data_IF_166520147575
#
_entry.id   IF_166520147575
#
_cell.length_a   1.000
_cell.length_b   1.000
_cell.length_c   1.000
_cell.angle_alpha   90.00
_cell.angle_beta   90.00
_cell.angle_gamma   90.00
#
_symmetry.space_group_name_H-M   'P 1'
#
loop_
_entity.id
_entity.type
_entity.pdbx_description
1 polymer ?
#
# COMPACT_ATOMS: atom_id res chain seq x y z
N UNK A 1 5.14 9.40 6.24
CA UNK A 1 4.36 9.02 5.10
C UNK A 1 3.02 8.88 5.04
N UNK A 2 2.31 8.09 5.66
CA UNK A 2 1.16 7.82 5.87
C UNK A 2 -0.10 9.06 6.39
N UNK A 3 0.54 10.27 6.91
CA UNK A 3 -0.18 11.21 7.07
C UNK A 3 0.12 12.05 5.95
N UNK A 4 1.28 12.43 5.26
CA UNK A 4 0.78 13.39 4.42
C UNK A 4 0.27 12.78 3.25
N UNK A 5 0.23 11.67 3.35
CA UNK A 5 -0.63 10.77 1.83
C UNK A 5 -2.25 11.13 2.46
N UNK A 6 -2.26 11.01 3.99
CA UNK A 6 -3.57 11.14 3.85
C UNK A 6 -4.42 12.76 3.44
N UNK A 7 -3.46 13.16 3.98
CA UNK A 7 -4.11 14.61 3.58
C UNK A 7 -3.53 15.33 1.83
N UNK A 8 -3.02 14.24 1.37
CA UNK A 8 -2.76 15.09 -0.21
C UNK A 8 -2.52 13.32 -0.94
N UNK A 9 -3.60 12.52 -1.36
CA UNK A 9 -3.73 11.01 -1.56
C UNK A 9 -2.61 10.99 -3.01
N UNK A 10 -2.76 9.84 -3.16
CA UNK A 10 -2.04 9.68 -4.03
C UNK A 10 -2.40 9.38 -5.41
N UNK A 11 -2.15 10.75 -6.60
CA UNK A 11 -2.65 11.04 -7.66
C UNK A 11 -2.99 12.31 -7.57
N UNK A 12 -3.36 12.94 -6.18
CA UNK A 12 -3.55 14.42 -5.76
C UNK A 12 -5.11 14.76 -5.57
N UNK A 13 -5.12 16.01 -5.35
CA UNK A 13 -6.70 16.53 -5.46
C UNK A 13 -7.11 17.21 -6.49
N UNK A 14 -8.14 17.50 -6.77
CA UNK A 14 -8.38 18.40 -8.13
C UNK A 14 -8.56 19.73 -7.47
N UNK A 15 -7.92 20.77 -8.12
CA UNK A 15 -7.81 22.33 -7.73
C UNK A 15 -8.71 23.28 -8.05
N UNK A 16 -9.18 22.50 -9.14
CA UNK A 16 -11.05 23.50 -9.42
C UNK A 16 -11.78 22.55 -9.41
N UNK A 17 -13.28 23.16 -9.30
CA UNK A 17 -14.64 22.04 -10.01
C UNK A 17 -14.81 21.89 -11.18
N UNK A 18 -14.74 20.81 -11.36
CA UNK A 18 -15.10 19.91 -12.64
C UNK A 18 -16.55 20.27 -12.70
N UNK A 19 -16.43 20.32 -13.66
CA UNK A 19 -17.96 20.61 -14.57
C UNK A 19 -18.16 20.35 -15.42
N UNK A 20 -19.50 19.13 -15.47
CA UNK A 20 -20.14 18.73 -17.03
C UNK A 20 -20.33 19.78 -18.16
N UNK A 21 -20.83 19.67 -19.18
CA UNK A 21 -21.29 20.36 -20.63
C UNK A 21 -22.35 21.03 -20.62
N UNK A 22 -22.86 20.56 -19.33
CA UNK A 22 -24.11 21.30 -19.67
C UNK A 22 -24.37 22.56 -17.76
N UNK A 23 -22.76 22.82 -17.40
CA UNK A 23 -22.30 23.71 -16.06
C UNK A 23 -22.65 22.62 -15.20
N UNK A 24 -22.95 21.45 -14.64
CA UNK A 24 -23.50 21.03 -13.72
C UNK A 24 -22.17 20.55 -12.81
N UNK A 25 -21.91 21.10 -11.76
CA UNK A 25 -20.74 20.46 -10.84
C UNK A 25 -20.77 19.01 -10.99
N UNK A 26 -19.55 18.11 -11.56
CA UNK A 26 -19.50 16.78 -10.79
C UNK A 26 -18.97 16.93 -9.73
N UNK A 27 -17.62 17.23 -9.69
CA UNK A 27 -16.90 17.29 -8.11
C UNK A 27 -16.53 18.91 -7.47
N UNK A 28 -16.01 18.59 -6.44
CA UNK A 28 -15.52 20.16 -6.50
C UNK A 28 -14.25 19.79 -6.13
N UNK A 29 -13.25 21.28 -6.08
CA UNK A 29 -12.35 21.45 -5.91
C UNK A 29 -11.50 20.77 -4.75
N UNK A 30 -10.76 19.78 -4.58
CA UNK A 30 -10.10 19.51 -2.95
C UNK A 30 -10.79 17.77 -2.87
N UNK A 31 -11.79 17.14 -3.64
CA UNK A 31 -11.71 16.04 -4.34
C UNK A 31 -10.61 15.31 -4.40
N UNK A 32 -10.03 14.07 -3.98
CA UNK A 32 -9.58 13.24 -3.96
C UNK A 32 -9.77 12.36 -5.45
N UNK A 33 -8.77 12.91 -6.74
CA UNK A 33 -8.56 12.27 -7.99
C UNK A 33 -8.79 10.57 -8.02
N UNK A 34 -7.93 9.68 -6.69
CA UNK A 34 -8.20 8.77 -6.96
C UNK A 34 -9.49 8.22 -6.03
N UNK A 35 -10.05 8.62 -5.66
CA UNK A 35 -11.68 8.41 -4.47
C UNK A 35 -12.35 8.56 -6.57
N UNK A 36 -12.32 9.07 -7.52
CA UNK A 36 -13.18 9.11 -8.78
C UNK A 36 -12.58 8.34 -8.95
N UNK A 37 -11.53 8.14 -9.60
CA UNK A 37 -11.24 7.21 -10.73
C UNK A 37 -11.14 5.59 -10.09
N UNK A 38 -10.45 5.19 -8.68
CA UNK A 38 -10.27 3.79 -8.58
C UNK A 38 -10.66 3.94 -6.77
N UNK A 39 -11.95 3.95 -6.14
CA UNK A 39 -12.48 3.85 -5.04
C UNK A 39 -12.30 2.67 -4.52
N UNK A 40 -12.45 1.46 -5.22
CA UNK A 40 -11.55 -0.12 -4.45
C UNK A 40 -10.01 -0.04 -4.31
N UNK A 41 -9.43 0.81 -5.30
CA UNK A 41 -7.29 1.11 -4.71
C UNK A 41 -7.71 1.83 -3.35
N UNK A 42 -8.65 2.86 -3.39
CA UNK A 42 -8.48 4.46 -2.77
C UNK A 42 -8.62 3.61 -1.26
N UNK A 43 -9.91 2.33 -0.77
CA UNK A 43 -10.23 1.70 0.29
C UNK A 43 -9.22 0.57 0.47
N UNK A 44 -8.53 0.29 -0.20
CA UNK A 44 -7.29 -0.91 -0.21
C UNK A 44 -6.08 -0.06 0.42
N UNK A 45 -5.86 1.17 -0.32
CA UNK A 45 -4.49 2.36 0.26
C UNK A 45 -5.18 1.99 2.23
N UNK A 46 -6.38 2.85 2.09
CA UNK A 46 -5.99 3.15 3.68
C UNK A 46 -6.37 1.99 4.60
N UNK A 47 -6.91 1.06 4.28
CA UNK A 47 -6.65 -0.39 4.99
C UNK A 47 -5.43 -0.71 4.79
N UNK A 48 -4.73 -1.30 4.15
CA UNK A 48 -3.34 -1.04 4.24
C UNK A 48 -2.43 -0.50 5.45
N UNK A 49 -2.69 0.79 5.18
CA UNK A 49 -2.03 1.85 5.65
C UNK A 49 -2.52 2.12 7.53
N UNK A 50 -3.72 2.05 7.56
CA UNK A 50 -4.13 1.67 8.85
C UNK A 50 -3.32 0.41 9.59
N UNK A 51 -3.46 -0.89 8.92
CA UNK A 51 -2.77 -1.98 9.45
C UNK A 51 -1.72 -1.62 9.87
N UNK A 52 -0.79 -1.00 8.69
CA UNK A 52 0.88 -0.76 8.95
C UNK A 52 0.94 0.38 10.25
N UNK A 53 -0.07 1.26 10.33
CA UNK A 53 0.11 1.55 11.37
C UNK A 53 -0.19 1.51 13.16
N UNK A 54 -1.63 0.63 12.83
CA UNK A 54 -1.72 -0.23 14.20
C UNK A 54 -0.82 -1.45 14.11
N UNK A 55 -0.10 -1.87 13.84
CA UNK A 55 1.27 -2.98 13.66
C UNK A 55 2.43 -2.41 14.30
N UNK A 56 2.45 -0.82 13.71
CA UNK A 56 3.57 -0.33 14.42
C UNK A 56 3.20 0.17 15.95
N UNK A 57 2.39 0.49 15.84
CA UNK A 57 1.43 1.00 17.64
C UNK A 57 1.37 0.25 18.60
N UNK A 58 1.36 -0.96 17.97
CA UNK A 58 1.27 -2.42 18.99
C UNK A 58 2.67 -2.67 19.18
N UNK A 59 3.88 -2.37 18.30
CA UNK A 59 5.46 -2.95 18.62
C UNK A 59 6.17 -2.01 19.94
N UNK A 60 5.32 -0.44 19.43
CA UNK A 60 5.59 0.21 20.40
C UNK A 60 5.46 0.23 21.75
N UNK A 61 4.44 -0.56 21.80
CA UNK A 61 3.75 -0.68 23.01
C UNK A 61 4.15 -1.81 23.77
N UNK A 62 3.90 -2.65 22.93
CA UNK A 62 4.73 -3.92 23.64
C UNK A 62 5.66 -3.72 23.98
N UNK A 63 7.00 -2.58 23.40
CA UNK A 63 8.01 -2.69 23.74
C UNK A 63 8.45 -1.76 25.04
N UNK A 64 7.21 -0.84 25.01
CA UNK A 64 7.07 0.02 26.25
C UNK A 64 6.40 -0.51 27.65
N UNK A 65 5.66 -1.77 27.45
CA UNK A 65 4.84 -1.94 28.10
C UNK A 65 5.93 -3.23 29.42
N UNK A 66 7.04 -2.93 28.78
CA UNK A 66 8.00 -3.97 29.68
C UNK A 66 7.75 -5.77 29.55
N UNK A 67 7.16 -5.94 29.64
CA UNK A 67 6.16 -7.23 29.27
C UNK A 67 7.30 -8.36 30.05
N UNK A 68 7.15 -9.28 31.21
CA UNK A 68 7.87 -10.05 31.81
C UNK A 68 7.81 -11.63 30.67
N UNK A 69 7.45 -11.04 29.53
CA UNK A 69 7.59 -12.07 28.84
C UNK A 69 9.15 -12.40 28.52
N UNK A 70 9.12 -14.08 28.71
CA UNK A 70 10.86 -14.69 27.95
C UNK A 70 11.50 -13.79 27.09
N UNK A 71 12.72 -13.32 27.30
CA UNK A 71 13.77 -12.44 25.76
C UNK A 71 13.59 -12.61 24.70
N UNK A 72 13.40 -14.47 24.63
CA UNK A 72 13.35 -14.63 23.05
C UNK A 72 11.33 -14.90 22.57
N UNK A 73 10.84 -15.10 23.41
CA UNK A 73 9.42 -14.67 23.25
C UNK A 73 9.13 -13.58 22.66
N UNK A 74 9.41 -12.34 23.59
CA UNK A 74 9.11 -11.25 23.20
C UNK A 74 9.69 -10.43 21.86
N UNK A 75 10.97 -11.05 21.88
CA UNK A 75 11.60 -10.72 20.51
C UNK A 75 11.43 -11.31 19.05
N UNK A 76 10.57 -12.59 19.58
CA UNK A 76 10.15 -13.01 18.41
C UNK A 76 8.55 -12.37 17.62
N UNK A 77 7.40 -12.20 19.17
CA UNK A 77 6.57 -11.00 18.59
C UNK A 77 6.98 -10.01 18.02
N UNK A 78 7.71 -9.18 18.50
CA UNK A 78 8.42 -7.64 17.95
C UNK A 78 8.57 -8.31 16.04
N UNK A 79 9.57 -9.24 16.53
CA UNK A 79 10.23 -9.91 14.57
C UNK A 79 8.77 -10.00 13.82
N UNK A 80 7.69 -10.53 14.49
CA UNK A 80 6.59 -11.26 13.60
C UNK A 80 5.80 -9.58 13.26
N UNK A 81 5.52 -8.93 14.23
CA UNK A 81 4.62 -7.95 13.93
C UNK A 81 5.56 -6.36 12.91
N UNK A 82 6.85 -6.56 12.76
CA UNK A 82 7.88 -5.79 12.16
C UNK A 82 7.31 -6.45 10.83
N UNK A 83 7.65 -7.44 10.68
CA UNK A 83 7.63 -8.06 9.20
C UNK A 83 6.33 -7.72 8.79
N UNK A 84 5.18 -8.20 9.51
CA UNK A 84 3.72 -7.56 8.93
C UNK A 84 3.61 -6.40 8.61
N UNK A 85 3.95 -4.69 9.45
CA UNK A 85 4.40 -3.76 8.95
C UNK A 85 4.79 -3.55 7.55
N UNK A 86 6.06 -4.19 7.23
CA UNK A 86 6.97 -3.41 6.14
C UNK A 86 6.07 -4.83 4.82
N UNK A 87 5.82 -5.63 5.27
CA UNK A 87 4.44 -6.09 3.91
C UNK A 87 3.07 -5.39 4.10
N UNK A 88 2.70 -4.95 4.68
CA UNK A 88 1.69 -3.72 4.53
C UNK A 88 2.07 -2.49 4.42
N UNK A 89 3.25 -1.99 4.64
CA UNK A 89 3.77 -0.80 3.81
C UNK A 89 4.06 -0.71 2.52
N UNK A 90 5.02 -2.17 1.95
CA UNK A 90 5.20 -2.33 0.97
C UNK A 90 3.86 -2.04 -0.23
N UNK A 91 3.04 -2.90 0.24
CA UNK A 91 1.89 -3.09 -0.59
C UNK A 91 1.08 -2.09 -0.61
N UNK A 92 0.76 -1.00 0.60
CA UNK A 92 0.61 0.98 0.43
C UNK A 92 1.27 1.40 -0.69
N UNK A 93 2.22 0.81 -0.85
CA UNK A 93 3.29 1.70 -1.97
C UNK A 93 2.94 1.70 -3.01
N UNK A 94 2.55 -0.02 -3.30
CA UNK A 94 2.43 -0.56 -4.54
C UNK A 94 0.83 0.39 -5.00
N UNK A 95 -0.45 0.24 -4.24
CA UNK A 95 -1.42 1.02 -4.56
C UNK A 95 -1.40 2.55 -4.85
N UNK A 96 -0.72 2.79 -4.13
CA UNK A 96 -0.42 4.49 -4.47
C UNK A 96 0.29 4.68 -5.73
N UNK A 97 1.15 3.30 -6.13
CA UNK A 97 1.87 3.73 -7.71
C UNK A 97 1.20 3.51 -8.22
N UNK A 98 0.26 2.43 -8.31
CA UNK A 98 -1.12 1.97 -9.21
C UNK A 98 -1.96 3.42 -9.37
N UNK A 99 -1.77 4.30 -8.30
CA UNK A 99 -3.35 5.23 -8.25
C UNK A 99 -2.42 6.31 -9.32
N UNK A 100 -1.55 6.60 -9.03
CA UNK A 100 -0.18 7.62 -9.52
C UNK A 100 -0.69 7.56 -11.07
N UNK A 101 -0.09 6.01 -11.47
CA UNK A 101 -0.49 5.83 -13.13
C UNK A 101 -2.20 5.52 -13.40
N UNK A 102 -2.65 5.82 -12.76
CA UNK A 102 -4.11 5.56 -13.51
C UNK A 102 -4.67 7.35 -13.30
N UNK A 103 -4.20 7.80 -12.41
CA UNK A 103 -4.16 9.50 -12.40
C UNK A 103 -3.78 9.97 -13.80
N UNK A 104 -2.48 9.44 -13.59
CA UNK A 104 -1.60 10.10 -15.18
C UNK A 104 -2.65 9.94 -16.65
N UNK A 105 -3.17 9.04 -16.35
CA UNK A 105 -3.96 8.45 -17.53
C UNK A 105 -5.43 9.03 -18.10
N UNK A 106 -5.43 10.36 -17.80
CA UNK A 106 -7.03 10.51 -18.13
C UNK A 106 -6.19 12.09 -18.87
N UNK A 107 -5.93 12.64 -19.80
CA UNK A 107 -6.18 13.95 -20.39
C UNK A 107 -7.43 13.50 -21.79
N UNK A 108 -8.60 14.63 -21.28
CA UNK A 108 -9.16 14.86 -22.78
C UNK A 108 -9.09 14.38 -23.59
N UNK A 109 -9.94 13.72 -24.66
CA UNK A 109 -10.10 13.40 -26.12
C UNK A 109 -8.99 12.73 -26.68
N UNK A 110 -8.96 11.30 -26.90
CA UNK A 110 -8.24 10.75 -27.43
C UNK A 110 -8.65 9.61 -28.20
N UNK A 111 -8.96 9.79 -29.84
CA UNK A 111 -9.60 9.06 -30.96
C UNK A 111 -9.13 7.66 -30.70
N UNK A 112 -10.19 7.09 -31.57
CA UNK A 112 -10.71 5.81 -31.08
C UNK A 112 -9.77 4.60 -32.15
N UNK A 113 -8.51 5.07 -32.05
CA UNK A 113 -6.96 4.17 -32.62
C UNK A 113 -5.83 3.70 -31.67
N UNK A 114 -6.23 4.19 -30.89
CA UNK A 114 -4.89 3.38 -29.76
C UNK A 114 -4.79 2.32 -28.99
N UNK A 115 -4.23 1.72 -29.78
CA UNK A 115 -3.66 0.33 -29.31
C UNK A 115 -2.40 0.79 -28.72
N UNK A 116 -1.25 1.51 -29.15
CA UNK A 116 -0.06 1.45 -28.47
C UNK A 116 0.20 2.18 -26.97
N UNK A 117 -0.75 2.63 -26.87
CA UNK A 117 -0.65 3.13 -25.60
C UNK A 117 -1.14 2.29 -24.17
N UNK A 118 -2.00 1.25 -24.89
CA UNK A 118 -2.06 0.27 -23.87
C UNK A 118 -1.07 -1.18 -23.36
N UNK A 119 -0.16 -1.01 -24.19
CA UNK A 119 0.80 -1.54 -24.66
C UNK A 119 2.37 -0.79 -23.57
N UNK A 120 2.86 0.16 -23.96
CA UNK A 120 3.51 0.44 -22.92
C UNK A 120 3.50 0.78 -21.60
N UNK A 121 2.03 1.46 -21.32
CA UNK A 121 1.84 1.81 -19.92
C UNK A 121 1.56 0.00 -19.07
N UNK A 122 1.23 -0.80 -19.73
CA UNK A 122 1.14 -2.49 -19.39
C UNK A 122 2.49 -2.99 -18.86
N UNK A 123 3.69 -2.63 -19.96
CA UNK A 123 4.46 -3.19 -19.62
C UNK A 123 5.59 -2.59 -17.96
N UNK A 124 4.93 -1.11 -17.76
CA UNK A 124 5.84 -0.95 -16.78
C UNK A 124 5.10 -1.06 -15.07
N UNK A 125 4.21 -0.89 -15.62
CA UNK A 125 3.32 -1.59 -14.25
C UNK A 125 3.53 -3.21 -13.76
N UNK A 126 3.84 -3.72 -14.55
CA UNK A 126 3.96 -5.16 -15.11
C UNK A 126 5.54 -5.77 -14.26
N UNK A 127 6.27 -4.16 -14.44
CA UNK A 127 7.50 -4.73 -13.98
C UNK A 127 7.65 -4.33 -12.17
N UNK A 128 6.88 -3.01 -12.00
CA UNK A 128 6.51 -3.05 -11.04
C UNK A 128 6.26 -3.91 -9.83
N UNK A 129 4.79 -4.68 -10.54
CA UNK A 129 4.23 -5.80 -9.62
C UNK A 129 5.35 -6.73 -9.50
N UNK A 130 5.68 -7.33 -10.48
CA UNK A 130 6.65 -8.66 -10.70
C UNK A 130 7.67 -8.25 -9.69
N UNK A 131 8.62 -6.84 -9.73
CA UNK A 131 9.65 -6.71 -8.83
C UNK A 131 9.27 -6.86 -7.54
N UNK A 132 7.78 -6.22 -7.19
CA UNK A 132 7.15 -6.91 -5.58
C UNK A 132 6.93 -7.84 -5.83
N UNK A 133 6.08 -8.90 -6.46
CA UNK A 133 6.12 -10.33 -6.07
C UNK A 133 7.35 -10.98 -5.71
N UNK A 134 9.02 -10.47 -6.77
CA UNK A 134 9.81 -10.98 -5.88
C UNK A 134 10.23 -10.59 -4.84
N UNK A 135 10.28 -9.86 -4.43
CA UNK A 135 10.50 -9.18 -3.22
C UNK A 135 9.47 -9.50 -1.87
N UNK A 136 8.37 -9.75 -2.19
CA UNK A 136 7.39 -10.73 -0.92
C UNK A 136 7.46 -11.99 -1.05
N UNK A 137 7.67 -12.66 -2.07
CA UNK A 137 8.51 -13.87 -2.43
C UNK A 137 9.97 -14.70 -1.36
N UNK A 138 10.75 -13.40 -1.47
CA UNK A 138 11.62 -13.03 -0.55
C UNK A 138 11.80 -13.01 0.53
N UNK A 139 11.09 -12.22 1.32
CA UNK A 139 10.19 -11.81 1.94
C UNK A 139 9.59 -13.24 3.42
N UNK A 140 8.59 -13.57 2.33
CA UNK A 140 7.92 -15.20 2.68
C UNK A 140 8.62 -15.83 3.14
N UNK A 141 9.80 -16.50 2.28
CA UNK A 141 10.66 -17.42 2.25
C UNK A 141 11.40 -17.28 3.80
N UNK A 142 11.83 -16.16 4.26
CA UNK A 142 12.74 -15.32 5.05
C UNK A 142 11.89 -16.02 6.52
N UNK A 143 10.55 -15.27 6.46
CA UNK A 143 9.50 -15.88 7.42
C UNK A 143 9.48 -17.01 8.06
N UNK A 144 9.45 -17.92 6.67
CA UNK A 144 9.59 -18.97 6.77
C UNK A 144 10.36 -20.28 7.43
N UNK A 145 11.48 -19.25 7.18
CA UNK A 145 12.68 -20.19 7.76
C UNK A 145 13.06 -19.52 9.21
N UNK A 146 12.70 -18.37 9.50
CA UNK A 146 12.27 -18.43 10.84
C UNK A 146 11.33 -19.10 11.73
N UNK A 147 10.09 -18.89 10.95
CA UNK A 147 8.98 -20.11 11.90
C UNK A 147 9.64 -21.20 12.19
N UNK A 148 10.03 -21.83 11.60
CA UNK A 148 10.83 -23.35 11.62
C UNK A 148 11.57 -23.12 12.48
N UNK A 149 12.43 -22.08 12.71
CA UNK A 149 13.25 -22.39 13.78
C UNK A 149 12.74 -21.86 14.89
N UNK A 150 11.80 -21.72 14.73
CA UNK A 150 10.92 -20.85 16.33
C UNK A 150 10.61 -22.15 16.40
N UNK A 151 9.79 -23.22 15.79
CA UNK A 151 9.10 -24.06 16.22
C UNK A 151 10.36 -25.60 16.50
N UNK A 152 10.94 -25.30 15.85
CA UNK A 152 12.13 -26.57 15.95
C UNK A 152 12.48 -26.36 17.49
N UNK A 153 12.68 -25.03 17.90
CA UNK A 153 13.36 -24.55 19.09
C UNK A 153 12.20 -25.27 20.16
N UNK A 154 11.08 -24.88 20.46
CA UNK A 154 10.06 -25.09 20.86
C UNK A 154 9.67 -26.46 20.94
N UNK A 155 10.13 -27.37 20.43
CA UNK A 155 9.57 -28.60 20.20
C UNK A 155 10.78 -29.82 20.68
N UNK A 156 11.91 -29.14 20.78
CA UNK A 156 13.49 -29.83 21.58
C UNK A 156 13.25 -29.29 22.80
N UNK A 157 12.20 -28.33 23.67
CA UNK A 157 12.47 -27.92 24.73
C UNK A 157 11.22 -28.31 25.91
#
# INVERSE_FOLDING_TARGET
>A
MAYQAGLSPPGGLWDDNQKANNGTILYYAGTSIMAVNNPEGLLRFWICNTVSFLASLSTILLLMSGLPLGKKVLMWILAATMWVTITFMALTYLYSMMAISFVQRDPEHVSPTTEVWYSEDRETIMVIAYSFLVWLGIVAFVFLVHIVRFVMIVLQN
#
